data_IF_283405485006
#
_entry.id   IF_283405485006
#
_cell.length_a   1.000
_cell.length_b   1.000
_cell.length_c   1.000
_cell.angle_alpha   90.00
_cell.angle_beta   90.00
_cell.angle_gamma   90.00
#
_symmetry.space_group_name_H-M   'P 1'
#
loop_
_entity.id
_entity.type
_entity.pdbx_description
1 polymer ?
#
# COMPACT_ATOMS: atom_id res chain seq x y z
N UNK A 1 -14.91 -3.04 -1.59
CA UNK A 1 -14.06 -1.51 -2.17
C UNK A 1 -13.27 -1.62 -0.94
N UNK A 2 -11.91 -1.93 -1.01
CA UNK A 2 -10.66 -2.18 -0.66
C UNK A 2 -10.90 -1.14 0.76
N UNK A 3 -9.73 -0.94 2.07
CA UNK A 3 -9.08 -0.11 2.63
C UNK A 3 -7.29 0.33 2.54
N UNK A 4 -7.16 1.43 2.18
CA UNK A 4 -6.01 2.38 2.86
C UNK A 4 -5.55 2.92 3.16
N UNK A 5 -4.64 2.69 4.00
CA UNK A 5 -4.10 3.50 5.75
C UNK A 5 -2.37 3.66 4.90
N UNK A 6 -2.03 4.33 5.79
CA UNK A 6 -0.86 5.34 5.47
C UNK A 6 -0.42 6.33 6.91
N UNK A 7 0.78 5.90 7.40
CA UNK A 7 1.13 6.93 8.47
C UNK A 7 2.45 6.97 8.52
N UNK A 8 2.82 8.50 8.75
CA UNK A 8 4.20 8.82 9.05
C UNK A 8 4.06 10.20 10.33
N UNK A 9 5.42 9.42 10.91
CA UNK A 9 5.44 10.56 12.20
C UNK A 9 6.72 10.10 13.22
N UNK A 10 5.99 10.52 14.40
CA UNK A 10 6.99 10.15 15.71
C UNK A 10 6.40 8.53 16.53
N UNK A 11 5.33 7.98 16.29
CA UNK A 11 4.43 7.11 17.47
C UNK A 11 5.02 5.82 16.26
N UNK A 12 5.10 4.57 17.09
CA UNK A 12 4.94 3.34 16.74
C UNK A 12 3.44 3.01 15.51
N UNK A 13 4.33 2.71 14.44
CA UNK A 13 3.27 2.83 13.14
C UNK A 13 2.33 1.27 13.30
N UNK A 14 2.88 0.53 13.86
CA UNK A 14 1.97 -0.98 13.74
C UNK A 14 1.20 -1.01 14.27
N UNK A 15 0.52 -0.02 15.76
CA UNK A 15 -0.73 -0.53 16.37
C UNK A 15 -1.38 0.57 15.57
N UNK A 16 -1.01 1.60 15.49
CA UNK A 16 -1.93 2.55 15.00
C UNK A 16 -2.49 1.74 13.75
N UNK A 17 -1.60 1.46 12.81
CA UNK A 17 -1.77 0.74 11.27
C UNK A 17 -3.27 -0.69 11.36
N UNK A 18 -3.06 -1.23 12.86
CA UNK A 18 -3.89 -2.61 12.71
C UNK A 18 -5.27 -1.65 13.23
N UNK A 19 -5.10 -0.50 14.48
CA UNK A 19 -6.74 -0.15 14.77
C UNK A 19 -7.22 0.53 13.61
N UNK A 20 -6.63 1.53 12.51
CA UNK A 20 -7.07 2.10 11.21
C UNK A 20 -7.55 1.03 10.74
N UNK A 21 -7.06 -0.07 10.15
CA UNK A 21 -7.52 -1.20 9.35
C UNK A 21 -8.77 -1.55 9.61
N UNK A 22 -8.66 -2.11 11.23
CA UNK A 22 -10.39 -2.82 11.84
C UNK A 22 -11.37 -1.89 11.20
N UNK A 23 -11.04 -0.42 11.40
CA UNK A 23 -11.98 0.19 11.60
C UNK A 23 -12.60 0.64 9.96
N UNK A 24 -11.56 -0.26 8.91
CA UNK A 24 -12.66 -0.30 7.43
C UNK A 24 -12.63 -1.74 6.84
N UNK A 25 -12.84 -2.17 7.77
CA UNK A 25 -12.92 -4.22 7.35
C UNK A 25 -14.04 -3.94 6.49
N UNK A 26 -15.20 -3.33 7.21
CA UNK A 26 -16.63 -3.58 6.25
C UNK A 26 -16.52 -3.25 4.63
N UNK A 27 -15.17 -2.58 4.32
CA UNK A 27 -15.30 -2.48 3.20
C UNK A 27 -14.32 -3.36 2.83
N UNK A 28 -13.77 -4.28 3.32
CA UNK A 28 -12.79 -5.99 2.78
C UNK A 28 -12.12 -6.67 3.82
N UNK A 29 -12.34 -8.17 3.56
CA UNK A 29 -12.33 -8.58 4.86
C UNK A 29 -11.90 -9.99 4.09
N UNK A 30 -10.87 -10.03 2.86
CA UNK A 30 -10.52 -11.52 2.53
C UNK A 30 -9.22 -11.67 3.03
N UNK A 31 -8.41 -10.34 3.34
CA UNK A 31 -7.31 -10.87 3.60
C UNK A 31 -6.32 -8.95 4.40
N UNK A 32 -5.60 -9.00 4.85
CA UNK A 32 -4.74 -7.60 4.88
C UNK A 32 -3.68 -7.71 5.07
N UNK A 33 -2.94 -6.38 5.16
CA UNK A 33 -1.19 -6.27 5.51
C UNK A 33 -1.16 -5.55 5.71
N UNK A 34 0.33 -5.15 6.30
CA UNK A 34 1.39 -4.03 6.79
C UNK A 34 2.65 -3.86 5.98
N UNK A 35 3.02 -2.64 5.53
CA UNK A 35 4.59 -2.81 5.49
C UNK A 35 5.16 -1.62 5.87
N UNK A 36 6.26 -1.62 6.94
CA UNK A 36 6.60 -0.56 7.67
C UNK A 36 8.44 -0.54 7.47
N UNK A 37 8.56 0.87 7.31
CA UNK A 37 10.06 1.12 7.04
C UNK A 37 10.56 1.10 9.06
N UNK A 38 11.81 -0.08 8.78
CA UNK A 38 12.61 -0.14 9.63
C UNK A 38 13.77 0.66 9.35
N UNK A 39 14.84 0.52 10.37
CA UNK A 39 15.87 1.40 9.95
C UNK A 39 17.01 0.48 9.35
N UNK A 40 16.56 -0.83 8.65
CA UNK A 40 17.30 -1.95 8.33
C UNK A 40 16.15 -1.81 6.42
N UNK A 41 15.27 -1.94 6.75
CA UNK A 41 14.72 -2.28 5.20
C UNK A 41 13.02 -2.26 5.18
N UNK A 42 12.32 -2.25 4.67
CA UNK A 42 10.76 -2.30 4.47
C UNK A 42 10.59 -3.91 5.09
N UNK A 43 9.60 -4.09 6.17
CA UNK A 43 9.06 -5.31 6.48
C UNK A 43 7.79 -5.23 5.88
N UNK A 44 7.22 -6.35 5.99
CA UNK A 44 6.05 -6.48 5.45
C UNK A 44 5.35 -7.94 6.21
N UNK A 45 3.97 -8.00 6.77
CA UNK A 45 3.52 -8.92 7.34
C UNK A 45 2.32 -9.01 6.20
N UNK A 46 1.55 -9.96 5.95
CA UNK A 46 0.42 -10.18 5.02
C UNK A 46 -0.75 -11.23 5.58
N UNK A 47 -1.67 -11.34 6.12
CA UNK A 47 -2.30 -12.42 6.23
C UNK A 47 -4.03 -12.72 5.41
N UNK A 48 -4.21 -13.88 5.26
CA UNK A 48 -5.57 -14.24 4.82
C UNK A 48 -6.69 -14.18 5.83
N UNK A 49 -7.86 -13.42 5.91
CA UNK A 49 -8.54 -12.88 7.02
C UNK A 49 -8.68 -11.64 7.61
N UNK A 50 -9.68 -11.71 8.57
CA UNK A 50 -9.62 -9.87 8.71
C UNK A 50 -8.53 -9.68 9.76
N UNK A 51 -8.54 -8.35 9.96
CA UNK A 51 -7.17 -7.70 11.31
C UNK A 51 -7.46 -8.63 11.62
N UNK A 52 -9.21 -8.34 12.87
CA UNK A 52 -9.33 -9.07 13.89
C UNK A 52 -9.11 -10.33 14.35
N UNK A 53 -8.86 -11.40 13.58
CA UNK A 53 -8.50 -12.63 13.81
C UNK A 53 -7.14 -13.03 13.71
N UNK A 54 -6.69 -12.17 13.06
CA UNK A 54 -5.21 -13.00 12.97
C UNK A 54 -4.09 -11.77 13.60
N UNK A 55 -4.20 -10.28 14.11
CA UNK A 55 -3.80 -9.53 14.98
C UNK A 55 -3.04 -10.06 16.08
N UNK A 56 -3.39 -11.16 16.38
CA UNK A 56 -2.40 -11.49 17.52
C UNK A 56 -1.37 -12.41 16.94
N UNK A 57 -1.48 -12.42 15.84
CA UNK A 57 -0.46 -13.47 14.73
C UNK A 57 1.00 -12.02 14.30
N UNK A 58 0.23 -10.99 14.45
CA UNK A 58 1.44 -10.41 13.64
C UNK A 58 2.51 -9.99 14.28
N UNK A 59 3.90 -9.99 14.15
CA UNK A 59 5.19 -9.65 14.86
C UNK A 59 5.06 -8.50 14.88
N UNK A 60 5.83 -8.37 16.31
CA UNK A 60 5.86 -6.97 17.05
C UNK A 60 7.29 -5.91 15.94
N UNK A 61 6.61 -5.53 14.38
CA UNK A 61 7.05 -4.85 13.63
C UNK A 61 6.91 -3.41 13.73
N UNK A 62 8.58 -2.92 14.05
CA UNK A 62 8.77 -1.40 14.53
C UNK A 62 8.78 0.02 13.44
N UNK A 63 8.16 0.38 13.67
CA UNK A 63 8.73 1.94 12.82
C UNK A 63 7.92 2.81 12.35
N UNK A 64 8.36 3.85 12.27
CA UNK A 64 7.47 5.42 12.18
C UNK A 64 6.82 5.57 10.71
N UNK A 65 7.22 4.95 9.72
CA UNK A 65 6.86 5.45 8.28
C UNK A 65 5.83 4.09 7.82
N UNK A 66 4.62 3.91 7.71
CA UNK A 66 4.21 2.23 7.17
C UNK A 66 3.03 2.93 6.21
N UNK A 67 2.34 1.69 5.42
CA UNK A 67 1.28 1.34 4.74
C UNK A 67 0.72 0.27 5.48
N UNK A 68 -0.98 0.24 5.30
CA UNK A 68 -1.38 -0.71 4.98
C UNK A 68 -2.88 -0.97 4.57
N UNK A 69 -3.21 -2.12 4.21
CA UNK A 69 -4.58 -2.38 3.59
C UNK A 69 -5.59 -3.40 4.34
N UNK A 70 -6.74 -3.55 3.77
CA UNK A 70 -7.42 -4.44 4.09
C UNK A 70 -7.96 -4.77 2.42
N UNK A 71 -8.37 -5.92 1.89
CA UNK A 71 -8.38 -6.64 1.23
C UNK A 71 -9.47 -7.42 0.83
N UNK A 72 -10.58 -6.79 -0.67
CA UNK A 72 -11.73 -7.61 -1.08
C UNK A 72 -10.84 -7.56 -2.40
N UNK A 73 -11.19 -9.37 -2.76
CA UNK A 73 -10.46 -9.84 -3.95
C UNK A 73 -11.37 -9.97 -4.83
N UNK A 74 -11.11 -8.66 -6.27
CA UNK A 74 -11.74 -8.81 -7.58
C UNK A 74 -10.51 -9.72 -8.46
N UNK A 75 -9.44 -9.02 -8.55
CA UNK A 75 -8.75 -10.10 -9.48
C UNK A 75 -7.94 -11.01 -8.77
N UNK A 76 -7.32 -12.33 -8.94
CA UNK A 76 -6.80 -13.23 -8.33
C UNK A 76 -7.42 -14.05 -7.23
N UNK A 77 -7.22 -14.95 -7.22
CA UNK A 77 -7.62 -15.87 -5.38
C UNK A 77 -7.07 -15.25 -4.26
N UNK A 78 -7.96 -15.06 -3.48
CA UNK A 78 -7.51 -14.94 -1.59
C UNK A 78 -6.06 -15.92 -1.84
N UNK A 79 -5.26 -15.41 -1.42
CA UNK A 79 -3.62 -15.90 -0.95
C UNK A 79 -3.12 -14.36 -0.18
N UNK A 80 -2.20 -15.17 0.54
CA UNK A 80 -0.94 -14.26 0.90
C UNK A 80 -0.19 -13.41 0.03
N UNK A 81 0.15 -14.27 -1.41
CA UNK A 81 0.79 -13.57 -2.35
C UNK A 81 0.15 -12.23 -2.54
N UNK A 82 -1.39 -12.80 -2.94
CA UNK A 82 -2.16 -11.78 -3.57
C UNK A 82 -2.50 -10.84 -2.62
N UNK A 83 -2.61 -10.60 -1.15
CA UNK A 83 -2.66 -10.05 -0.47
C UNK A 83 -1.38 -8.34 -0.04
N UNK A 84 -1.95 -7.32 0.15
CA UNK A 84 -1.06 -5.92 -0.20
C UNK A 84 -0.19 -5.99 1.02
N UNK A 85 0.50 -5.44 1.40
CA UNK A 85 1.21 -4.74 -0.06
C UNK A 85 2.27 -5.44 -0.44
N UNK A 86 2.24 -5.12 -1.99
CA UNK A 86 3.50 -5.57 -2.91
C UNK A 86 4.46 -4.66 -2.80
N UNK A 87 5.94 -5.34 -3.13
CA UNK A 87 7.06 -5.63 -3.16
C UNK A 87 7.38 -4.72 -5.01
N UNK A 88 8.03 -4.16 -4.91
CA UNK A 88 9.52 -4.13 -5.91
C UNK A 88 10.45 -5.23 -6.14
N UNK A 89 11.21 -5.26 -7.10
CA UNK A 89 12.49 -6.75 -7.66
C UNK A 89 13.07 -5.99 -6.18
N UNK A 90 13.36 -5.19 -6.21
CA UNK A 90 14.59 -4.75 -4.82
C UNK A 90 14.07 -4.77 -3.47
N UNK A 91 12.90 -4.65 -2.96
CA UNK A 91 12.20 -4.35 -1.63
C UNK A 91 12.37 -3.09 -0.99
N UNK A 92 12.27 -2.15 -2.13
CA UNK A 92 12.99 -0.45 -1.91
C UNK A 92 11.20 0.02 -2.29
N UNK A 93 10.99 -0.42 -2.63
CA UNK A 93 8.87 0.28 -2.86
C UNK A 93 7.84 -0.71 -2.39
N UNK A 94 7.40 -0.32 -1.69
CA UNK A 94 6.12 -1.14 -1.24
C UNK A 94 4.82 0.30 -1.57
N UNK A 95 3.70 -0.67 -2.05
CA UNK A 95 2.53 -0.43 -2.47
C UNK A 95 1.28 -0.98 -2.12
N UNK A 96 0.43 -0.12 -1.61
CA UNK A 96 -0.99 -0.52 -1.42
C UNK A 96 -1.81 -0.09 -1.95
N UNK A 97 -2.72 -0.73 -3.13
CA UNK A 97 -3.56 -0.20 -3.91
C UNK A 97 -5.64 -0.51 -3.72
N UNK A 98 -6.14 0.20 -4.26
CA UNK A 98 -7.54 0.48 -4.59
C UNK A 98 -8.23 0.82 -6.09
N UNK A 99 -8.64 -0.31 -6.62
CA UNK A 99 -9.44 0.13 -7.71
C UNK A 99 -8.77 -1.04 -8.63
N UNK A 100 -9.02 -0.84 -9.78
CA UNK A 100 -8.71 -1.88 -10.96
C UNK A 100 -7.65 -1.04 -12.02
N UNK A 101 -6.68 -1.97 -12.69
CA UNK A 101 -5.88 -1.51 -13.55
C UNK A 101 -6.41 -2.38 -14.75
N UNK A 102 -6.81 -1.02 -15.64
CA UNK A 102 -7.58 -1.79 -17.02
C UNK A 102 -6.18 -2.72 -17.79
N UNK A 103 -5.11 -2.10 -17.83
CA UNK A 103 -4.28 -2.41 -19.06
C UNK A 103 -3.01 -3.17 -18.01
N UNK A 104 -3.40 -3.83 -16.96
CA UNK A 104 -2.45 -4.56 -16.17
C UNK A 104 -1.57 -5.76 -16.85
N UNK A 105 -2.23 -6.39 -17.70
CA UNK A 105 -2.11 -7.69 -18.56
C UNK A 105 -0.85 -6.76 -19.50
N UNK A 106 -0.90 -6.43 -19.87
CA UNK A 106 -0.33 -5.64 -20.98
C UNK A 106 1.13 -5.42 -20.49
N UNK A 107 1.51 -4.26 -19.43
CA UNK A 107 2.33 -4.04 -18.33
C UNK A 107 3.07 -4.87 -17.68
N UNK A 108 2.23 -6.11 -17.39
CA UNK A 108 2.57 -7.20 -16.48
C UNK A 108 3.56 -7.87 -17.72
N UNK A 109 2.99 -8.13 -19.12
CA UNK A 109 3.87 -8.31 -20.17
C UNK A 109 5.60 -7.86 -20.35
N UNK A 110 5.27 -6.07 -20.42
CA UNK A 110 6.14 -5.73 -21.08
C UNK A 110 7.56 -5.26 -19.75
N UNK A 111 6.97 -5.73 -18.46
CA UNK A 111 8.07 -5.52 -17.20
C UNK A 111 8.60 -6.84 -17.35
N UNK A 112 7.73 -7.95 -17.30
CA UNK A 112 8.26 -9.31 -17.44
C UNK A 112 9.63 -9.80 -18.23
N UNK A 113 9.75 -8.87 -19.98
CA UNK A 113 10.39 -8.56 -20.92
C UNK A 113 11.60 -7.75 -20.65
N UNK A 114 11.44 -7.02 -19.51
CA UNK A 114 12.34 -6.18 -19.22
C UNK A 114 13.16 -6.49 -17.92
N UNK A 115 12.69 -8.01 -17.40
CA UNK A 115 13.51 -9.03 -16.17
C UNK A 115 12.89 -8.60 -15.19
N UNK A 116 12.05 -8.10 -15.00
CA UNK A 116 10.92 -7.87 -13.53
C UNK A 116 10.36 -9.25 -12.84
N UNK A 117 10.55 -9.71 -12.21
CA UNK A 117 9.92 -11.11 -11.33
C UNK A 117 8.64 -10.96 -10.30
N UNK A 118 7.65 -11.08 -10.85
CA UNK A 118 6.36 -11.29 -10.46
C UNK A 118 5.98 -11.99 -9.38
N UNK A 119 5.46 -11.78 -8.29
CA UNK A 119 4.89 -13.06 -7.38
C UNK A 119 3.84 -13.32 -6.61
N UNK A 120 2.37 -12.46 -7.58
CA UNK A 120 1.08 -12.54 -7.61
C UNK A 120 0.62 -12.42 -8.65
N UNK A 121 -0.87 -12.49 -8.84
CA UNK A 121 -1.40 -12.65 -9.64
C UNK A 121 -2.03 -11.43 -10.50
N UNK A 122 -2.04 -10.68 -8.92
CA UNK A 122 -2.76 -9.15 -9.39
C UNK A 122 -2.51 -8.15 -10.23
N UNK A 123 -3.42 -7.29 -10.71
CA UNK A 123 -3.61 -6.26 -11.42
C UNK A 123 -2.38 -5.50 -10.71
N UNK A 124 -1.97 -5.44 -9.08
CA UNK A 124 -1.97 -4.05 -8.26
C UNK A 124 -0.48 -4.32 -8.26
N UNK A 125 0.48 -5.40 -8.21
CA UNK A 125 1.35 -5.85 -8.26
C UNK A 125 2.86 -4.81 -9.49
N UNK A 126 1.63 -4.46 -10.69
CA UNK A 126 2.57 -3.87 -11.55
C UNK A 126 2.67 -2.35 -11.51
N UNK A 127 1.72 -2.08 -10.39
CA UNK A 127 2.04 -0.79 -9.64
C UNK A 127 3.52 -0.76 -8.86
N UNK A 128 4.09 -1.65 -8.78
CA UNK A 128 5.29 -1.82 -7.92
C UNK A 128 6.34 -1.81 -8.96
N UNK A 129 6.39 -2.36 -9.86
CA UNK A 129 7.49 -3.08 -10.69
C UNK A 129 7.01 -1.34 -11.91
N UNK A 130 6.36 -0.68 -12.22
CA UNK A 130 6.34 0.26 -12.98
C UNK A 130 7.05 1.28 -11.90
N UNK A 131 6.91 1.36 -10.91
CA UNK A 131 7.42 2.26 -10.33
C UNK A 131 8.78 2.21 -10.27
N UNK A 132 9.47 0.68 -10.32
CA UNK A 132 10.98 0.51 -10.10
C UNK A 132 11.35 0.48 -11.41
N UNK A 133 10.85 0.53 -11.96
CA UNK A 133 11.54 0.65 -13.95
C UNK A 133 11.27 2.06 -14.28
N UNK A 134 10.87 2.88 -13.55
CA UNK A 134 10.71 4.58 -13.53
C UNK A 134 11.74 5.29 -12.70
N UNK A 135 12.44 4.26 -11.70
CA UNK A 135 13.19 5.09 -10.55
C UNK A 135 14.48 5.58 -11.42
N UNK A 136 15.07 7.10 -10.61
CA UNK A 136 15.97 8.37 -11.00
C UNK A 136 16.15 8.83 -9.65
N UNK A 137 16.10 8.11 -8.86
CA UNK A 137 16.47 9.15 -7.22
C UNK A 137 14.95 9.99 -7.06
N UNK A 138 14.09 10.17 -7.51
CA UNK A 138 12.75 10.73 -7.51
C UNK A 138 11.53 10.02 -7.54
N UNK A 139 11.41 9.94 -6.08
CA UNK A 139 9.97 8.83 -6.09
C UNK A 139 8.80 9.51 -6.54
N UNK A 140 8.93 10.66 -6.58
CA UNK A 140 7.05 11.83 -6.91
C UNK A 140 7.67 11.33 -8.38
N UNK A 141 8.60 11.62 -9.15
CA UNK A 141 8.87 11.50 -10.71
C UNK A 141 8.35 9.44 -11.30
N UNK A 142 8.99 9.30 -10.48
CA UNK A 142 8.84 7.77 -11.04
C UNK A 142 7.66 7.29 -10.53
N UNK A 143 6.83 7.81 -9.55
CA UNK A 143 5.04 7.93 -9.35
C UNK A 143 4.47 8.71 -10.57
N UNK A 144 4.84 9.77 -10.36
CA UNK A 144 4.08 10.24 -11.63
C UNK A 144 3.97 9.75 -13.27
N UNK A 145 5.23 9.41 -13.60
CA UNK A 145 5.50 8.29 -14.60
C UNK A 145 4.67 7.39 -14.75
N UNK A 146 4.92 6.49 -13.73
CA UNK A 146 4.35 5.45 -13.97
C UNK A 146 2.47 5.67 -13.87
N UNK A 147 1.98 6.49 -12.92
CA UNK A 147 0.74 6.98 -12.84
C UNK A 147 -0.11 6.99 -14.47
N UNK A 148 1.04 7.66 -14.94
CA UNK A 148 0.39 8.54 -16.41
C UNK A 148 0.39 7.19 -17.18
N UNK A 149 1.37 5.98 -17.31
CA UNK A 149 0.71 4.48 -17.94
C UNK A 149 -0.44 4.07 -17.53
N UNK A 150 -1.08 4.10 -16.43
CA UNK A 150 -1.88 3.20 -15.58
C UNK A 150 -3.32 3.42 -16.22
N UNK A 151 -3.85 2.80 -17.11
CA UNK A 151 -5.49 2.77 -17.39
C UNK A 151 -6.23 2.40 -16.32
N UNK A 152 -7.67 3.27 -15.94
CA UNK A 152 -8.70 2.75 -14.68
C UNK A 152 -8.67 3.27 -13.93
N UNK A 153 -9.29 3.00 -12.59
CA UNK A 153 -9.37 3.80 -11.32
C UNK A 153 -8.94 3.15 -10.58
N UNK A 154 -8.24 4.23 -9.65
CA UNK A 154 -7.75 3.63 -8.83
C UNK A 154 -7.02 4.99 -7.85
N UNK A 155 -6.66 4.45 -6.02
CA UNK A 155 -5.34 4.94 -5.63
C UNK A 155 -4.87 4.43 -4.34
N UNK A 156 -3.36 5.14 -4.65
CA UNK A 156 -2.24 4.25 -4.55
C UNK A 156 -1.57 5.15 -2.96
N UNK A 157 -1.04 4.46 -1.98
CA UNK A 157 0.33 4.98 -1.29
C UNK A 157 1.08 3.54 -1.73
N UNK A 158 2.04 4.84 -1.65
CA UNK A 158 3.80 4.30 -2.17
C UNK A 158 4.98 4.37 -1.11
N UNK A 159 5.31 3.16 -0.27
CA UNK A 159 6.39 3.44 0.97
C UNK A 159 7.58 3.24 -0.05
N UNK A 160 8.65 4.41 0.29
CA UNK A 160 9.96 4.05 -0.44
C UNK A 160 11.23 4.37 0.67
N UNK A 161 11.81 3.52 0.64
CA UNK A 161 12.53 3.14 1.59
C UNK A 161 14.15 3.91 1.65
N UNK A 162 14.41 4.63 0.12
CA UNK A 162 15.85 5.59 0.05
C UNK A 162 15.56 6.78 0.18
N UNK A 163 14.26 7.32 -0.14
CA UNK A 163 13.50 8.76 0.44
C UNK A 163 12.83 8.73 1.64
N UNK A 164 12.98 7.24 2.20
CA UNK A 164 11.97 7.66 3.38
C UNK A 164 10.76 8.50 3.30
N UNK A 165 9.80 8.38 1.89
CA UNK A 165 8.79 9.22 2.08
C UNK A 165 7.49 8.03 2.12
N UNK A 166 6.18 8.52 2.50
CA UNK A 166 5.06 7.92 1.40
C UNK A 166 4.69 8.93 0.44
N UNK A 167 4.37 8.44 -0.71
CA UNK A 167 3.45 9.18 -2.12
C UNK A 167 2.05 8.65 -2.16
N UNK A 168 1.56 9.51 -2.75
CA UNK A 168 0.08 9.22 -2.20
C UNK A 168 0.09 9.73 -3.67
N UNK A 169 -1.20 8.70 -4.63
CA UNK A 169 -1.36 9.36 -6.18
C UNK A 169 -2.77 8.50 -6.20
N UNK A 170 -4.00 9.05 -6.60
CA UNK A 170 -5.04 8.95 -6.88
C UNK A 170 -6.10 9.45 -7.90
N UNK A 171 -6.68 8.43 -8.83
CA UNK A 171 -7.62 8.73 -9.70
C UNK A 171 -9.22 8.21 -9.87
N UNK A 172 -9.93 8.94 -9.43
CA UNK A 172 -11.48 8.71 -9.53
C UNK A 172 -11.68 7.99 -8.14
N UNK A 173 -10.63 6.95 -7.45
CA UNK A 173 -11.16 5.94 -6.49
C UNK A 173 -10.64 7.33 -5.00
N UNK A 174 -11.43 7.38 -3.93
CA UNK A 174 -11.23 7.49 -2.61
C UNK A 174 -9.80 7.46 -1.91
N UNK A 175 -8.83 9.07 -1.39
CA UNK A 175 -8.00 8.61 -0.91
C UNK A 175 -7.99 10.37 -0.17
N UNK A 176 -7.51 10.10 1.01
CA UNK A 176 -7.48 11.36 1.95
C UNK A 176 -6.29 11.49 2.80
N UNK A 177 -5.84 12.71 2.70
CA UNK A 177 -4.18 13.43 4.02
C UNK A 177 -4.75 13.59 5.06
N UNK A 178 -4.79 13.12 6.42
CA UNK A 178 -4.72 13.32 7.76
C UNK A 178 -4.05 14.26 8.08
N UNK A 179 -3.74 15.38 8.92
CA UNK A 179 -2.66 16.59 9.44
C UNK A 179 -2.47 16.27 11.13
N UNK A 180 -1.79 15.91 11.37
CA UNK A 180 -2.23 15.30 12.96
C UNK A 180 -0.35 16.71 13.37
N UNK A 181 -0.17 16.42 14.80
CA UNK A 181 0.88 17.50 15.52
C UNK A 181 2.30 16.66 15.09
N UNK A 182 2.54 16.80 14.11
CA UNK A 182 4.18 16.37 13.44
C UNK A 182 4.10 15.26 13.09
N UNK A 183 2.98 14.62 12.40
CA UNK A 183 2.59 13.76 11.63
C UNK A 183 1.67 13.70 10.74
N UNK A 184 1.64 12.98 9.50
CA UNK A 184 0.67 12.73 8.57
C UNK A 184 -0.10 11.12 8.57
N UNK A 185 -1.47 10.96 7.67
CA UNK A 185 -1.94 9.86 7.66
C UNK A 185 -2.23 9.72 6.67
N UNK A 186 -2.78 8.57 5.53
CA UNK A 186 -3.22 8.53 4.40
C UNK A 186 -4.12 7.52 4.68
N UNK A 187 -5.74 7.91 4.26
CA UNK A 187 -6.49 7.04 4.21
C UNK A 187 -7.25 7.09 2.89
N UNK A 188 -7.73 5.52 2.48
CA UNK A 188 -8.73 5.71 1.51
C UNK A 188 -10.58 5.73 2.29
N UNK A 189 -10.38 6.29 3.77
CA UNK A 189 -11.92 6.69 3.71
C UNK A 189 -11.64 6.95 5.86
N UNK A 190 -12.12 8.15 5.99
CA UNK A 190 -12.23 9.22 6.97
C UNK A 190 -11.74 8.13 8.18
N UNK A 191 -13.03 7.17 8.63
CA UNK A 191 -13.23 6.67 9.92
C UNK A 191 -11.84 5.89 10.01
N UNK A 192 -10.74 5.51 9.52
CA UNK A 192 -9.58 4.93 9.81
C UNK A 192 -8.93 6.14 10.77
N UNK A 193 -9.43 7.14 10.52
CA UNK A 193 -8.04 8.41 10.72
C UNK A 193 -8.66 9.86 11.79
N UNK A 194 -10.14 9.25 11.98
CA UNK A 194 -11.02 10.07 13.02
C UNK A 194 -10.01 10.07 14.41
N UNK A 195 -9.77 8.93 14.95
CA UNK A 195 -8.79 8.99 16.31
C UNK A 195 -7.89 9.73 16.65
N UNK A 196 -7.09 10.19 15.31
CA UNK A 196 -6.13 10.74 15.23
C UNK A 196 -5.70 12.35 14.88
N UNK A 197 -6.95 12.92 13.92
CA UNK A 197 -6.99 13.77 13.56
C UNK A 197 -8.08 14.32 13.04
N UNK A 198 -8.66 15.06 13.10
CA UNK A 198 -10.09 15.85 12.34
C UNK A 198 -9.63 17.39 11.41
N UNK A 199 -8.24 17.14 10.77
CA UNK A 199 -7.75 18.00 9.97
C UNK A 199 -7.66 17.22 8.70
N UNK A 200 -8.44 17.44 7.41
CA UNK A 200 -8.33 16.41 6.69
C UNK A 200 -8.10 17.27 5.06
#
# INVERSE_FOLDING_TARGET
>A
MCGIVGYVGHRDALPLLLNSLERVTYRGYDSFGVALLNGQGIEVYKSVGTVEECRAQVPPLQGTLAIGHTRWSTVGKVSVDNAHPHLDCSGEVAIVHNGDIDNFSYLRQRLQDQGHSFRSETDSEVIAHLIEAYSNGDIVDAVSRAMRELEGSFAIAVLHRPSRQIVAARRESPLVIGLGKGEAFIASDIPAILPYTNQV
#
